data_IF_888272564250
#
_entry.id   IF_888272564250
#
_cell.length_a   1.000
_cell.length_b   1.000
_cell.length_c   1.000
_cell.angle_alpha   90.00
_cell.angle_beta   90.00
_cell.angle_gamma   90.00
#
_symmetry.space_group_name_H-M   'P 1'
#
loop_
_entity.id
_entity.type
_entity.pdbx_description
1 polymer ?
#
# COMPACT_ATOMS: atom_id res chain seq x y z
N UNK A 1 -1.33 -42.32 6.02
CA UNK A 1 -1.10 -43.31 4.63
C UNK A 1 -1.76 -42.43 3.31
N UNK A 2 -2.93 -41.85 3.71
CA UNK A 2 -3.49 -40.95 2.60
C UNK A 2 -3.22 -39.66 2.32
N UNK A 3 -2.65 -38.80 4.01
CA UNK A 3 -2.15 -37.79 3.57
C UNK A 3 -1.01 -37.64 2.65
N UNK A 4 -0.03 -38.75 2.81
CA UNK A 4 0.82 -39.02 2.61
C UNK A 4 1.09 -38.89 0.60
N UNK A 5 0.27 -39.75 0.54
CA UNK A 5 -0.32 -40.45 -0.77
C UNK A 5 -0.78 -38.79 -1.54
N UNK A 6 -1.56 -37.78 -1.15
CA UNK A 6 -2.07 -36.78 -1.46
C UNK A 6 -1.50 -35.78 -1.62
N UNK A 7 -0.01 -35.74 -1.27
CA UNK A 7 1.13 -34.88 -0.88
C UNK A 7 1.91 -35.40 -2.20
N UNK A 8 1.85 -36.68 -2.54
CA UNK A 8 3.15 -37.55 -3.59
C UNK A 8 2.44 -36.57 -4.83
N UNK A 9 0.95 -37.07 -4.84
CA UNK A 9 -0.15 -36.89 -6.11
C UNK A 9 0.36 -35.54 -6.56
N UNK A 10 0.40 -34.44 -5.43
CA UNK A 10 0.16 -32.98 -6.13
C UNK A 10 1.75 -32.48 -6.12
N UNK A 11 2.74 -33.01 -5.59
CA UNK A 11 3.53 -32.29 -5.88
C UNK A 11 4.12 -32.99 -7.87
N UNK A 12 3.96 -34.40 -7.74
CA UNK A 12 4.07 -34.85 -9.44
C UNK A 12 3.44 -34.14 -10.27
N UNK A 13 1.65 -33.63 -9.68
CA UNK A 13 1.15 -32.63 -10.79
C UNK A 13 1.85 -31.30 -11.00
N UNK A 14 2.37 -30.75 -10.30
CA UNK A 14 3.19 -29.71 -10.27
C UNK A 14 4.44 -29.41 -11.29
N UNK A 15 4.61 -30.81 -11.35
CA UNK A 15 6.00 -30.57 -12.09
C UNK A 15 5.21 -30.44 -13.74
N UNK A 16 3.87 -30.48 -13.58
CA UNK A 16 3.63 -31.01 -15.26
C UNK A 16 2.99 -29.89 -15.46
N UNK A 17 2.93 -28.73 -14.72
CA UNK A 17 2.10 -27.15 -14.97
C UNK A 17 2.99 -26.40 -15.83
N UNK A 18 3.34 -26.77 -17.20
CA UNK A 18 3.76 -25.91 -18.27
C UNK A 18 2.16 -24.70 -18.10
N UNK A 19 2.63 -23.25 -18.64
CA UNK A 19 2.17 -22.11 -18.09
C UNK A 19 1.79 -21.34 -16.90
N UNK A 20 1.83 -22.51 -15.47
CA UNK A 20 1.48 -21.70 -14.57
C UNK A 20 2.72 -20.54 -14.29
N UNK A 21 3.53 -20.41 -14.55
CA UNK A 21 4.79 -19.58 -14.66
C UNK A 21 3.68 -18.08 -15.53
N UNK A 22 3.58 -17.85 -16.76
CA UNK A 22 2.58 -17.31 -17.64
C UNK A 22 1.27 -16.71 -16.95
N UNK A 23 0.61 -18.30 -16.02
CA UNK A 23 -0.82 -17.26 -15.35
C UNK A 23 -0.22 -16.49 -14.26
N UNK A 24 1.05 -17.10 -13.59
CA UNK A 24 1.29 -16.19 -12.23
C UNK A 24 2.09 -14.83 -12.98
N UNK A 25 2.54 -14.56 -13.66
CA UNK A 25 3.09 -13.41 -14.51
C UNK A 25 1.44 -12.48 -15.07
N UNK A 26 0.64 -13.23 -15.24
CA UNK A 26 -0.47 -11.87 -15.90
C UNK A 26 -0.84 -11.95 -14.35
N UNK A 27 -0.94 -12.17 -13.29
CA UNK A 27 -1.36 -11.66 -11.69
C UNK A 27 -0.38 -9.99 -11.80
N UNK A 28 0.60 -9.78 -12.10
CA UNK A 28 1.44 -8.74 -11.47
C UNK A 28 1.09 -7.67 -12.85
N UNK A 29 0.78 -8.09 -14.17
CA UNK A 29 0.84 -6.95 -15.02
C UNK A 29 -1.18 -6.74 -14.77
N UNK A 30 -1.88 -7.00 -14.30
CA UNK A 30 -3.28 -6.57 -13.99
C UNK A 30 -3.16 -5.62 -12.29
N UNK A 31 -2.34 -6.17 -11.96
CA UNK A 31 -2.23 -5.15 -10.53
C UNK A 31 -1.06 -3.60 -11.32
N UNK A 32 -0.56 -3.79 -12.04
CA UNK A 32 0.41 -2.90 -11.99
C UNK A 32 -0.48 -1.50 -13.15
N UNK A 33 -1.27 -1.94 -13.82
CA UNK A 33 -2.20 -1.57 -14.13
C UNK A 33 -3.12 -0.10 -13.10
N UNK A 34 -3.25 -1.28 -12.22
CA UNK A 34 -4.29 -0.67 -10.76
C UNK A 34 -3.34 0.69 -10.10
N UNK A 35 -1.40 1.07 -10.73
CA UNK A 35 -1.11 2.01 -9.70
C UNK A 35 -0.86 3.01 -11.17
N UNK A 36 -1.64 3.33 -11.60
CA UNK A 36 -1.46 4.50 -12.86
C UNK A 36 -2.61 6.12 -12.16
N UNK A 37 -1.37 7.21 -11.97
CA UNK A 37 -2.32 7.63 -11.79
C UNK A 37 -3.85 8.30 -11.58
N UNK A 38 -4.60 7.52 -12.37
CA UNK A 38 -5.51 7.79 -12.35
C UNK A 38 -6.59 6.79 -12.34
N UNK A 39 -6.06 5.69 -11.66
CA UNK A 39 -5.91 4.77 -10.34
C UNK A 39 -5.39 4.66 -9.17
N UNK A 40 -5.04 5.67 -8.82
CA UNK A 40 -4.62 5.86 -7.61
C UNK A 40 -5.43 4.89 -6.52
N UNK A 41 -4.86 4.54 -5.86
CA UNK A 41 -5.69 3.40 -4.45
C UNK A 41 -6.07 4.45 -3.56
N UNK A 42 -5.35 5.05 -3.17
CA UNK A 42 -6.07 6.35 -2.28
C UNK A 42 -6.97 7.26 -2.77
N UNK A 43 -7.39 7.33 -4.11
CA UNK A 43 -8.47 8.14 -5.07
C UNK A 43 -8.02 9.19 -4.70
N UNK A 44 -8.42 10.16 -5.62
CA UNK A 44 -7.61 11.15 -6.48
C UNK A 44 -6.63 12.01 -5.02
N UNK A 45 -5.84 12.73 -5.33
CA UNK A 45 -5.23 13.53 -4.33
C UNK A 45 -5.96 14.71 -4.09
N UNK A 46 -5.89 15.55 -2.94
CA UNK A 46 -6.61 16.72 -2.32
C UNK A 46 -6.18 18.03 -3.69
N UNK A 47 -7.17 19.07 -4.10
CA UNK A 47 -6.89 19.97 -4.72
C UNK A 47 -5.27 20.09 -4.74
N UNK A 48 -4.88 20.84 -5.80
CA UNK A 48 -3.79 21.27 -6.11
C UNK A 48 -2.53 20.12 -5.32
N UNK A 49 -2.46 19.38 -5.44
CA UNK A 49 -1.57 18.24 -4.92
C UNK A 49 -1.29 17.57 -6.47
N UNK A 50 0.15 16.73 -6.32
CA UNK A 50 0.73 16.38 -7.46
C UNK A 50 1.64 15.39 -7.11
N UNK A 51 1.86 14.32 -7.47
CA UNK A 51 1.83 12.94 -7.23
C UNK A 51 3.25 13.43 -8.03
N UNK A 52 4.93 13.24 -7.20
CA UNK A 52 6.16 12.90 -8.48
C UNK A 52 6.35 12.03 -8.00
N UNK A 53 7.50 11.48 -9.00
CA UNK A 53 9.10 10.05 -8.68
C UNK A 53 10.32 11.16 -8.88
N UNK A 54 11.17 11.12 -7.51
CA UNK A 54 12.30 11.97 -8.19
C UNK A 54 13.36 10.66 -8.78
N UNK A 55 14.54 10.91 -9.05
CA UNK A 55 15.67 10.83 -9.86
C UNK A 55 16.38 9.34 -9.26
N UNK A 56 15.64 8.75 -7.72
CA UNK A 56 15.81 7.51 -7.08
C UNK A 56 14.10 6.58 -7.09
N UNK A 57 13.56 6.73 -8.54
CA UNK A 57 12.26 6.47 -8.09
C UNK A 57 11.96 6.34 -6.89
N UNK A 58 11.71 7.38 -6.01
CA UNK A 58 11.02 8.15 -4.90
C UNK A 58 10.25 8.80 -5.09
N UNK A 59 9.11 7.84 -4.41
CA UNK A 59 7.40 8.80 -4.91
C UNK A 59 7.51 10.57 -3.40
N UNK A 60 6.99 11.33 -4.04
CA UNK A 60 6.83 12.59 -3.57
C UNK A 60 6.06 13.44 -3.91
N UNK A 61 5.28 14.56 -2.78
CA UNK A 61 3.87 15.27 -3.15
C UNK A 61 4.24 16.63 -3.61
N UNK A 62 3.76 17.05 -4.57
CA UNK A 62 4.46 18.78 -4.24
C UNK A 62 2.59 19.52 -4.12
N UNK A 63 2.68 20.20 -3.50
CA UNK A 63 1.31 21.40 -2.91
C UNK A 63 1.17 22.43 -3.86
N UNK A 64 0.96 22.46 -4.85
CA UNK A 64 0.80 23.80 -5.68
C UNK A 64 0.19 24.96 -5.06
N UNK A 65 -0.57 24.97 -4.09
CA UNK A 65 -1.04 25.89 -3.34
C UNK A 65 -0.23 26.55 -2.50
N UNK A 66 1.03 25.98 -1.62
CA UNK A 66 1.80 26.53 -0.65
C UNK A 66 3.29 26.54 -1.50
N UNK A 67 3.38 25.86 -2.44
CA UNK A 67 5.00 25.92 -3.44
C UNK A 67 5.39 24.96 -2.31
N UNK A 68 5.11 23.80 -1.72
CA UNK A 68 5.90 22.95 -0.78
C UNK A 68 5.91 21.83 -1.10
N UNK A 69 6.86 20.77 -0.63
CA UNK A 69 7.27 19.25 -1.10
C UNK A 69 7.27 18.79 -0.27
N UNK A 70 6.30 17.62 0.01
CA UNK A 70 6.74 16.29 1.14
C UNK A 70 6.96 15.16 0.93
N UNK A 71 7.31 14.12 1.58
CA UNK A 71 7.78 13.01 1.31
C UNK A 71 6.24 11.93 1.38
N UNK A 72 5.35 12.48 2.70
CA UNK A 72 4.16 11.82 3.41
C UNK A 72 2.80 12.11 2.22
N UNK A 73 2.23 11.03 1.62
CA UNK A 73 0.98 11.12 1.26
C UNK A 73 -0.09 12.01 2.15
N UNK A 74 -0.32 12.67 1.84
CA UNK A 74 -1.55 14.08 2.06
C UNK A 74 -2.67 13.19 2.55
N UNK A 75 -3.11 11.89 1.88
CA UNK A 75 -4.18 11.49 2.03
C UNK A 75 -4.22 10.61 3.37
N UNK A 76 -2.50 10.31 3.76
CA UNK A 76 -2.82 9.18 4.69
C UNK A 76 -2.29 9.91 6.17
N UNK A 77 -1.45 11.10 5.84
CA UNK A 77 -1.15 12.20 7.09
C UNK A 77 -1.40 13.29 7.46
N UNK A 78 -2.14 13.62 6.54
CA UNK A 78 -2.77 14.82 6.30
C UNK A 78 -2.01 16.08 5.74
N UNK A 79 -2.31 17.60 5.59
CA UNK A 79 -1.61 18.53 5.10
C UNK A 79 -0.15 19.22 6.09
N UNK A 80 0.85 18.97 5.21
CA UNK A 80 2.58 18.96 6.53
C UNK A 80 2.15 20.26 7.44
N UNK A 81 1.27 20.79 8.16
CA UNK A 81 1.07 21.51 8.79
C UNK A 81 0.02 20.77 10.29
N UNK A 82 -0.10 19.64 10.03
CA UNK A 82 -1.40 19.41 10.94
C UNK A 82 -0.63 18.05 11.52
N UNK A 83 -0.75 17.67 12.51
CA UNK A 83 -0.73 16.49 13.63
C UNK A 83 -1.16 15.15 12.62
N UNK A 84 -0.16 13.89 12.61
CA UNK A 84 -0.46 13.15 11.55
C UNK A 84 -1.83 12.46 12.33
N UNK A 85 -2.92 11.99 11.83
CA UNK A 85 -4.05 11.17 12.00
C UNK A 85 -3.23 10.28 13.12
N UNK A 86 -4.45 9.62 14.13
CA UNK A 86 -4.47 8.58 14.78
C UNK A 86 -4.55 7.16 13.97
N UNK A 87 -3.88 6.21 14.63
CA UNK A 87 -3.83 5.05 13.91
C UNK A 87 -5.16 4.80 13.53
N UNK A 88 -5.53 3.63 12.23
CA UNK A 88 -6.25 3.22 11.58
C UNK A 88 -7.65 4.28 11.44
N UNK A 89 -7.06 5.51 11.41
CA UNK A 89 -8.02 7.27 10.80
C UNK A 89 -7.30 7.46 9.05
N UNK A 90 -8.17 7.50 8.13
CA UNK A 90 -8.25 7.24 6.54
C UNK A 90 -9.09 8.90 6.63
N UNK A 91 -8.18 10.01 5.81
CA UNK A 91 -9.13 10.82 5.22
C UNK A 91 -9.35 10.55 3.74
N UNK A 92 -10.49 11.26 3.38
CA UNK A 92 -11.07 11.15 2.25
C UNK A 92 -12.21 12.37 1.87
N UNK A 93 -11.86 12.45 0.35
CA UNK A 93 -13.00 13.49 -0.03
C UNK A 93 -14.02 13.36 -0.94
N UNK A 94 -14.88 13.99 -0.78
CA UNK A 94 -16.60 13.60 -1.37
C UNK A 94 -15.91 13.92 -3.19
N UNK A 95 -18.00 13.88 -3.53
CA UNK A 95 -16.78 14.66 -5.20
C UNK A 95 -17.06 15.68 -5.11
N UNK A 96 -17.88 16.50 -4.08
CA UNK A 96 -17.83 17.91 -4.46
C UNK A 96 -16.17 18.73 -3.52
N UNK A 97 -15.45 17.83 -3.32
CA UNK A 97 -14.24 17.79 -2.55
C UNK A 97 -14.44 17.89 -0.89
N UNK A 98 -15.65 17.87 -0.65
CA UNK A 98 -15.37 17.93 0.90
C UNK A 98 -14.86 16.99 2.12
N UNK A 99 -14.05 16.91 2.55
CA UNK A 99 -13.47 16.11 3.70
C UNK A 99 -13.83 15.47 4.62
N UNK A 100 -13.82 14.45 4.48
CA UNK A 100 -14.45 13.27 5.59
C UNK A 100 -13.13 12.29 6.16
N UNK A 101 -13.59 11.92 7.31
CA UNK A 101 -12.69 10.98 8.00
C UNK A 101 -13.16 9.68 8.32
N UNK A 102 -13.03 8.43 8.11
CA UNK A 102 -13.06 7.11 8.15
C UNK A 102 -12.32 6.65 9.43
N UNK A 103 -12.60 6.42 10.23
CA UNK A 103 -12.20 5.40 11.40
C UNK A 103 -12.38 3.51 11.20
N UNK A 104 -11.28 3.10 10.71
CA UNK A 104 -11.16 2.14 10.96
C UNK A 104 -11.16 1.21 12.03
N UNK A 105 -11.11 1.84 13.31
CA UNK A 105 -11.61 0.45 13.97
C UNK A 105 -12.95 0.53 14.43
N UNK A 106 -13.54 1.74 14.61
CA UNK A 106 -14.89 1.62 14.46
C UNK A 106 -16.23 1.32 13.13
N UNK A 107 -15.29 1.28 12.52
CA UNK A 107 -15.95 1.04 10.53
C UNK A 107 -17.12 2.07 10.73
N UNK A 108 -17.09 3.20 11.34
CA UNK A 108 -17.18 4.64 10.92
C UNK A 108 -16.79 5.63 10.19
N UNK A 109 -17.94 6.64 9.91
CA UNK A 109 -17.32 7.79 8.99
C UNK A 109 -17.95 9.36 9.62
N UNK A 110 -16.70 10.34 9.57
CA UNK A 110 -17.53 11.38 10.52
C UNK A 110 -16.89 12.71 9.14
N UNK A 111 -17.65 13.91 9.79
CA UNK A 111 -16.98 14.84 9.32
C UNK A 111 -16.02 16.02 10.24
N UNK A 112 -16.07 15.45 11.66
CA UNK A 112 -15.62 16.04 12.68
C UNK A 112 -13.96 15.26 12.60
N UNK A 113 -12.75 15.83 12.43
CA UNK A 113 -11.36 16.11 12.50
C UNK A 113 -11.02 15.25 13.74
N UNK A 114 -10.52 14.11 13.69
CA UNK A 114 -10.33 13.48 15.26
C UNK A 114 -9.15 14.09 15.93
N UNK A 115 -8.43 14.62 15.35
CA UNK A 115 -7.05 15.72 16.17
C UNK A 115 -7.69 16.60 16.55
N UNK A 116 -8.69 17.58 15.96
CA UNK A 116 -9.26 18.94 16.51
C UNK A 116 -10.43 19.10 16.93
N UNK A 117 -11.41 18.01 16.31
CA UNK A 117 -12.78 17.82 16.70
C UNK A 117 -13.32 18.62 15.92
N UNK A 118 -12.83 19.63 14.90
CA UNK A 118 -13.53 20.79 13.99
C UNK A 118 -13.87 20.01 12.76
N UNK A 119 -15.25 20.24 12.62
CA UNK A 119 -16.28 19.23 11.37
C UNK A 119 -15.83 20.31 9.91
N UNK A 120 -15.64 19.67 9.78
CA UNK A 120 -15.44 19.88 8.23
C UNK A 120 -16.71 20.48 7.53
N UNK A 121 -17.99 20.32 8.22
CA UNK A 121 -19.18 20.60 7.14
C UNK A 121 -20.04 20.39 8.85
N UNK A 122 -21.32 21.99 8.99
CA UNK A 122 -22.27 21.69 9.99
C UNK A 122 -23.46 21.08 9.42
N UNK A 123 -23.42 20.41 8.82
CA UNK A 123 -24.68 19.46 8.25
C UNK A 123 -24.97 18.66 6.88
N UNK A 124 -23.90 17.70 7.06
CA UNK A 124 -23.26 16.54 5.88
C UNK A 124 -24.46 15.77 5.43
N UNK A 125 -24.58 15.14 4.75
CA UNK A 125 -24.77 13.55 4.09
C UNK A 125 -24.31 12.62 5.18
N UNK A 126 -25.29 12.17 5.05
CA UNK A 126 -24.83 10.38 6.06
C UNK A 126 -23.55 9.68 5.11
N UNK A 127 -22.44 9.78 5.14
CA UNK A 127 -21.63 8.71 4.28
C UNK A 127 -21.33 7.42 4.94
N UNK A 128 -21.48 6.62 3.68
CA UNK A 128 -21.83 4.84 4.74
C UNK A 128 -20.60 4.55 4.53
N UNK A 129 -19.92 4.15 5.77
CA UNK A 129 -18.34 3.17 5.95
C UNK A 129 -18.27 2.33 4.64
N UNK A 130 -17.55 2.40 4.51
CA UNK A 130 -16.85 1.48 2.98
C UNK A 130 -15.55 0.75 3.44
N UNK A 131 -15.46 -0.32 3.24
CA UNK A 131 -14.15 -1.19 3.95
C UNK A 131 -13.35 -0.66 2.78
N UNK A 132 -11.43 0.23 3.11
CA UNK A 132 -11.00 0.36 2.10
C UNK A 132 -9.64 -0.59 2.08
N UNK A 133 -10.08 -1.97 1.18
CA UNK A 133 -8.97 -2.93 1.36
C UNK A 133 -7.54 -1.97 0.35
N UNK A 134 -8.35 -1.31 -0.41
CA UNK A 134 -6.89 -0.45 -0.96
C UNK A 134 -6.06 0.74 -0.44
N UNK A 135 -6.86 1.18 0.61
CA UNK A 135 -6.31 2.48 1.91
C UNK A 135 -5.03 0.89 2.48
N UNK A 136 -6.05 -0.01 3.15
CA UNK A 136 -4.60 -0.92 3.64
C UNK A 136 -3.82 -1.34 2.68
N UNK A 137 -3.81 -1.76 1.67
CA UNK A 137 -2.28 -2.28 0.98
C UNK A 137 -1.89 -0.92 0.40
N UNK A 138 -2.20 0.21 0.36
CA UNK A 138 -1.21 1.13 0.15
C UNK A 138 -0.98 1.43 1.23
N UNK A 139 -1.37 2.06 2.42
CA UNK A 139 -0.34 1.99 3.99
C UNK A 139 0.38 1.26 4.26
N UNK A 140 0.07 -0.41 4.18
CA UNK A 140 0.94 -1.13 4.06
C UNK A 140 2.68 -1.13 3.30
N UNK A 141 2.12 -0.78 1.77
CA UNK A 141 3.11 -0.58 0.76
C UNK A 141 3.79 0.56 1.58
N UNK A 142 3.78 1.25 1.66
CA UNK A 142 4.07 2.90 2.26
C UNK A 142 4.56 2.31 3.55
N UNK A 143 4.63 2.01 4.45
CA UNK A 143 5.28 1.41 5.74
C UNK A 143 6.66 0.56 5.60
N UNK A 144 5.79 -0.58 4.12
CA UNK A 144 7.62 -1.07 4.07
C UNK A 144 8.50 -0.13 3.04
N UNK A 145 7.94 0.34 2.32
CA UNK A 145 8.80 2.03 1.50
C UNK A 145 9.76 2.68 2.38
N UNK A 146 8.98 3.11 3.73
CA UNK A 146 9.78 3.81 4.87
C UNK A 146 10.68 3.22 5.58
N UNK A 147 10.53 2.36 5.79
CA UNK A 147 11.52 1.14 6.38
C UNK A 147 12.49 0.57 5.61
N UNK A 148 12.34 1.00 4.18
CA UNK A 148 13.59 0.34 3.28
C UNK A 148 14.66 0.55 3.69
N UNK A 149 15.84 -0.11 3.67
CA UNK A 149 16.98 0.30 3.65
C UNK A 149 17.36 1.26 2.29
N UNK A 150 18.15 2.19 1.92
CA UNK A 150 19.08 2.76 1.03
C UNK A 150 20.41 1.57 0.53
N UNK A 151 20.15 0.58 0.68
CA UNK A 151 20.86 -0.23 0.45
C UNK A 151 20.90 -1.53 -0.12
N UNK A 152 21.34 -2.55 -0.96
CA UNK A 152 21.08 -4.04 -1.62
C UNK A 152 21.55 -5.20 -0.73
N UNK A 153 20.87 -6.47 -1.00
CA UNK A 153 21.56 -7.61 -0.78
C UNK A 153 21.41 -8.32 -1.57
N UNK A 154 22.96 -9.02 -1.70
CA UNK A 154 22.98 -9.97 -2.89
C UNK A 154 22.73 -11.47 -2.54
N UNK A 155 21.85 -12.05 -3.19
CA UNK A 155 21.23 -13.70 -2.89
C UNK A 155 21.45 -14.61 -4.47
N UNK A 156 22.65 -15.15 -4.02
CA UNK A 156 23.62 -16.13 -4.90
C UNK A 156 22.70 -17.68 -4.74
N UNK A 157 22.20 -18.34 -5.63
CA UNK A 157 21.19 -19.48 -5.73
C UNK A 157 21.89 -20.49 -7.28
N UNK A 158 22.36 -21.75 -6.85
CA UNK A 158 21.74 -22.20 -8.07
C UNK A 158 20.24 -22.82 -8.22
N UNK A 159 20.02 -23.37 -9.41
CA UNK A 159 18.51 -23.80 -9.70
C UNK A 159 18.60 -25.30 -9.22
N UNK A 160 19.19 -25.96 -9.50
CA UNK A 160 19.37 -27.35 -8.79
C UNK A 160 19.29 -27.43 -7.49
N UNK A 161 19.58 -26.73 -6.31
CA UNK A 161 19.39 -26.65 -4.98
C UNK A 161 19.38 -24.92 -4.71
N UNK A 162 17.71 -24.17 -5.49
CA UNK A 162 17.38 -22.90 -4.84
C UNK A 162 16.94 -23.15 -3.47
N UNK A 163 16.11 -23.77 -3.17
CA UNK A 163 15.64 -23.95 -2.19
C UNK A 163 16.67 -24.30 -0.36
N UNK A 164 17.85 -25.34 -0.98
CA UNK A 164 18.49 -25.02 0.45
C UNK A 164 19.60 -23.87 -0.20
N UNK A 165 19.82 -23.10 -0.76
CA UNK A 165 20.69 -22.00 -1.13
C UNK A 165 20.16 -21.13 -0.63
N UNK A 166 18.90 -20.80 -1.11
CA UNK A 166 17.98 -19.76 -0.60
C UNK A 166 18.10 -19.81 0.74
N UNK A 167 17.36 -20.87 1.85
CA UNK A 167 17.61 -20.64 2.87
C UNK A 167 19.14 -20.63 3.61
N UNK A 168 19.67 -21.12 3.39
CA UNK A 168 21.03 -20.70 3.98
C UNK A 168 21.73 -19.11 3.76
N UNK A 169 21.27 -18.54 2.88
CA UNK A 169 21.65 -17.40 2.50
C UNK A 169 20.58 -16.06 3.35
N UNK A 170 19.23 -16.65 3.22
CA UNK A 170 18.31 -15.79 3.38
C UNK A 170 18.62 -15.72 5.47
N UNK A 171 18.66 -17.22 5.87
CA UNK A 171 18.67 -17.32 7.57
C UNK A 171 20.47 -16.95 7.83
N UNK A 172 20.97 -16.23 7.43
CA UNK A 172 22.55 -15.59 7.76
C UNK A 172 22.24 -14.29 7.81
N UNK A 173 21.37 -13.14 7.31
CA UNK A 173 20.87 -12.16 7.14
C UNK A 173 20.27 -11.63 8.43
N UNK A 174 20.87 -9.95 8.54
CA UNK A 174 20.14 -9.74 9.79
C UNK A 174 18.83 -9.29 9.74
N UNK A 175 17.92 -9.31 10.82
CA UNK A 175 16.27 -8.91 10.87
C UNK A 175 16.75 -7.51 10.94
N UNK A 176 15.80 -6.70 10.12
CA UNK A 176 16.03 -4.95 10.22
C UNK A 176 14.93 -5.13 11.48
N UNK A 177 15.22 -4.35 12.35
CA UNK A 177 14.54 -4.06 13.38
C UNK A 177 14.13 -2.90 13.36
#
# INVERSE_FOLDING_TARGET
>A
MESVRNFEQWQSQRNQLQGAMQQFNQRYLYSASMLSAENDPLGPLPPGWERRVDSTDRVYFVNHNTKTTQWEDPRTQGLQNEDPLPEGWEIRYTREGVKYFVDHNTKTTTFNDPRTGKSSVTKGPQIAYERSFRWKLAHFRYLCQSNALPSHVKITVSRQTLFEDSFQQGMVLPALS
#
